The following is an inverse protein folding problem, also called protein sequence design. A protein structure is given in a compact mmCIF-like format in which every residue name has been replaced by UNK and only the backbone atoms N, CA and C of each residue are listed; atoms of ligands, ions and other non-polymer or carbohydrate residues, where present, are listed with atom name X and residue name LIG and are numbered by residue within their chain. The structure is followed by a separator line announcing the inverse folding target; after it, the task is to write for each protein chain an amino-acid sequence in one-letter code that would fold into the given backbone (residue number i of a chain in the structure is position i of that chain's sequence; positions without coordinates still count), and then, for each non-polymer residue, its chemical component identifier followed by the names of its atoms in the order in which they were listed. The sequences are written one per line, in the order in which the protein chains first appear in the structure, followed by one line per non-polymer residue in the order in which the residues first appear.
data_IF_192716715260
#
_entry.id   IF_192716715260
#
_cell.length_a   1.000
_cell.length_b   1.000
_cell.length_c   1.000
_cell.angle_alpha   90.00
_cell.angle_beta   90.00
_cell.angle_gamma   90.00
#
_symmetry.space_group_name_H-M   'P 1'
#
loop_
_entity.id
_entity.type
_entity.pdbx_description
1 polymer ?
#
# COMPACT_ATOMS: atom_id res chain seq x y z
N UNK A 1 14.54 -8.39 -12.69
CA UNK A 1 13.43 -8.70 -11.30
C UNK A 1 13.16 -7.52 -10.86
N UNK A 2 11.73 -7.11 -10.70
CA UNK A 2 11.68 -6.02 -10.32
C UNK A 2 11.51 -6.03 -8.63
N UNK A 3 12.17 -4.82 -8.63
CA UNK A 3 12.18 -4.94 -6.51
C UNK A 3 11.55 -4.13 -5.95
N UNK A 4 11.03 -2.77 -6.96
CA UNK A 4 10.47 -1.62 -6.04
C UNK A 4 9.00 -0.98 -6.97
N UNK A 5 8.08 -1.52 -6.09
CA UNK A 5 6.78 -0.76 -6.99
C UNK A 5 6.37 0.80 -6.37
N UNK A 6 5.87 1.15 -7.42
CA UNK A 6 5.18 2.90 -7.11
C UNK A 6 4.06 2.37 -7.33
N UNK A 7 2.84 2.92 -6.11
CA UNK A 7 1.53 2.69 -6.58
C UNK A 7 1.05 4.38 -5.92
N UNK A 8 0.67 4.81 -7.49
CA UNK A 8 0.00 6.62 -7.61
C UNK A 8 -1.16 6.64 -7.32
N UNK A 9 -1.90 6.94 -6.28
CA UNK A 9 -3.29 6.85 -5.80
C UNK A 9 -3.37 6.45 -4.26
N UNK A 10 -3.94 6.62 -3.38
CA UNK A 10 -4.01 6.18 -2.13
C UNK A 10 -5.86 5.63 -1.63
N UNK A 11 -6.43 6.11 -2.81
CA UNK A 11 -8.05 5.52 -3.17
C UNK A 11 -8.12 3.85 -2.78
N UNK A 12 -9.52 3.44 -2.58
CA UNK A 12 -9.78 2.08 -2.78
C UNK A 12 -8.72 0.74 -3.44
N UNK A 13 -8.86 1.25 -4.36
CA UNK A 13 -7.82 0.39 -5.78
C UNK A 13 -6.21 0.72 -4.98
N UNK A 14 -5.83 1.75 -4.92
CA UNK A 14 -4.66 1.41 -4.51
C UNK A 14 -4.29 0.84 -2.93
N UNK A 15 -4.65 1.25 -2.31
CA UNK A 15 -4.99 0.54 -1.80
C UNK A 15 -4.52 -0.93 -1.40
N UNK A 16 -5.68 -1.59 -2.35
CA UNK A 16 -5.62 -2.88 -2.67
C UNK A 16 -4.45 -3.35 -3.34
N UNK A 17 -3.91 -2.66 -4.61
CA UNK A 17 -2.80 -2.77 -5.60
C UNK A 17 -1.59 -3.26 -4.72
N UNK A 18 -1.24 -2.12 -3.62
CA UNK A 18 -0.35 -1.76 -2.41
C UNK A 18 -0.28 -2.95 -1.87
N UNK A 19 -1.08 -3.21 -1.02
CA UNK A 19 -1.62 -4.41 -0.04
C UNK A 19 -1.04 -5.56 -0.79
N UNK A 20 -1.99 -6.41 -2.00
CA UNK A 20 -1.14 -7.21 -2.71
C UNK A 20 0.28 -7.41 -3.24
N UNK A 21 0.61 -6.14 -3.61
CA UNK A 21 2.06 -6.50 -3.66
C UNK A 21 3.33 -6.26 -2.71
N UNK A 22 2.66 -5.47 -1.44
CA UNK A 22 3.62 -5.69 -0.02
C UNK A 22 3.50 -7.08 0.59
N UNK A 23 2.19 -7.53 0.61
CA UNK A 23 2.07 -8.96 0.98
C UNK A 23 3.25 -9.97 0.00
N UNK A 24 3.03 -9.66 -1.17
CA UNK A 24 3.91 -10.45 -1.87
C UNK A 24 5.60 -10.33 -1.57
N UNK A 25 6.14 -9.48 -0.51
CA UNK A 25 7.39 -9.12 -0.51
C UNK A 25 7.79 -8.17 -1.53
N UNK A 26 7.67 -7.34 -1.84
CA UNK A 26 8.39 -6.22 -2.69
C UNK A 26 8.12 -5.34 -1.87
N UNK A 27 8.93 -4.32 -2.23
CA UNK A 27 9.52 -2.88 -1.78
C UNK A 27 7.77 -1.84 -2.40
N UNK A 28 7.01 -1.57 -1.96
CA UNK A 28 6.23 -0.81 -2.43
C UNK A 28 6.58 0.40 -1.57
N UNK A 29 5.97 1.55 -2.75
CA UNK A 29 5.89 3.04 -2.64
C UNK A 29 4.44 3.44 -2.74
N UNK A 30 4.03 4.05 -1.48
CA UNK A 30 2.31 4.61 -1.85
C UNK A 30 2.40 5.84 -1.68
N UNK A 31 2.03 6.47 -3.28
CA UNK A 31 2.12 8.27 -2.98
C UNK A 31 0.59 8.88 -3.72
N UNK A 32 -0.14 9.64 -2.77
CA UNK A 32 -1.15 10.46 -3.03
C UNK A 32 -0.49 11.80 -2.96
N UNK A 33 -1.76 13.01 -3.42
CA UNK A 33 -1.33 14.45 -3.17
C UNK A 33 -2.31 14.89 -2.09
N UNK A 34 -2.85 13.53 -1.43
CA UNK A 34 -3.88 13.91 -0.15
C UNK A 34 -2.56 13.20 1.15
N UNK A 35 -2.20 13.98 1.62
CA UNK A 35 -2.11 13.15 3.36
C UNK A 35 -2.60 12.54 4.11
N UNK A 36 -4.31 12.60 4.13
CA UNK A 36 -5.16 12.23 5.08
C UNK A 36 -5.75 10.59 4.01
N UNK A 37 -5.53 10.71 2.77
CA UNK A 37 -5.57 9.51 1.79
C UNK A 37 -5.01 8.61 2.24
N UNK A 38 -2.87 8.95 2.56
CA UNK A 38 -2.15 8.00 2.65
C UNK A 38 -2.23 7.35 3.90
N UNK A 39 -2.55 8.53 5.14
CA UNK A 39 -2.67 7.86 6.20
C UNK A 39 -3.59 7.21 6.70
N UNK A 40 -4.68 7.16 5.93
CA UNK A 40 -6.01 6.27 6.05
C UNK A 40 -5.42 4.64 5.30
N UNK A 41 -4.75 4.77 3.96
CA UNK A 41 -4.40 3.80 3.18
C UNK A 41 -3.00 3.17 3.60
N UNK A 42 -2.15 3.42 4.23
CA UNK A 42 -1.17 3.13 5.02
C UNK A 42 -1.70 2.52 6.20
N UNK A 43 -2.54 2.95 7.40
CA UNK A 43 -3.17 2.11 8.36
C UNK A 43 -4.10 0.97 8.08
N UNK A 44 -5.02 1.07 6.88
CA UNK A 44 -5.54 0.02 6.45
C UNK A 44 -4.38 -1.17 6.06
N UNK A 45 -3.70 -0.92 5.39
CA UNK A 45 -2.32 -2.00 4.45
C UNK A 45 -1.56 -3.12 5.81
N UNK A 46 -1.20 -1.47 6.51
CA UNK A 46 -0.75 -2.56 7.71
C UNK A 46 -1.38 -3.58 8.93
N UNK A 47 -2.75 -2.59 9.16
CA UNK A 47 -3.49 -3.26 9.57
C UNK A 47 -4.09 -4.85 8.88
N UNK A 48 -4.20 -4.72 7.91
CA UNK A 48 -4.26 -6.15 7.13
C UNK A 48 -3.20 -7.29 6.98
N UNK A 49 -1.82 -6.21 7.37
CA UNK A 49 -0.51 -6.94 7.12
C UNK A 49 -0.32 -7.62 8.48
N UNK A 50 -0.63 -7.29 9.50
CA UNK A 50 -0.48 -7.55 11.43
C UNK A 50 -1.40 -8.73 11.30
N UNK A 51 -2.61 -8.86 10.84
CA UNK A 51 -3.70 -10.32 10.70
C UNK A 51 -2.84 -11.03 10.04
N UNK A 52 -1.75 -11.53 9.17
CA UNK A 52 -0.89 -12.36 8.61
C UNK A 52 -0.11 -13.06 9.53
N UNK A 53 0.34 -12.41 10.59
CA UNK A 53 1.32 -13.40 11.54
C UNK A 53 0.87 -14.00 12.19
#
# INVERSE_FOLDING_TARGET
MIQNIVVIGAGTMGNGIAHTFAQSGFKVNLVDVSQEALDRGLKTITTNLDRIE
#
